data_IF_957175807841
#
_entry.id   IF_957175807841
#
_cell.length_a   1.000
_cell.length_b   1.000
_cell.length_c   1.000
_cell.angle_alpha   90.00
_cell.angle_beta   90.00
_cell.angle_gamma   90.00
#
_symmetry.space_group_name_H-M   'P 1'
#
loop_
_entity.id
_entity.type
_entity.pdbx_description
1 polymer ?
#
# COMPACT_ATOMS: atom_id res chain seq x y z
N UNK A 1 18.00 -33.92 -33.83
CA UNK A 1 17.57 -33.69 -32.49
C UNK A 1 18.64 -32.29 -31.80
N UNK A 2 19.44 -33.14 -31.56
CA UNK A 2 20.73 -31.98 -31.03
C UNK A 2 20.59 -30.93 -30.95
N UNK A 3 20.35 -29.59 -32.46
CA UNK A 3 20.52 -28.91 -32.51
C UNK A 3 19.65 -27.88 -32.28
N UNK A 4 18.00 -28.61 -32.42
CA UNK A 4 16.92 -28.11 -31.44
C UNK A 4 17.14 -27.68 -30.25
N UNK A 5 17.78 -28.84 -29.07
CA UNK A 5 17.73 -28.83 -27.75
C UNK A 5 18.94 -27.66 -27.27
N UNK A 6 19.63 -27.64 -27.91
CA UNK A 6 20.87 -26.80 -28.10
C UNK A 6 20.28 -25.06 -27.84
N UNK A 7 19.85 -24.98 -29.09
CA UNK A 7 18.98 -23.74 -29.39
C UNK A 7 18.00 -22.87 -28.81
N UNK A 8 17.37 -24.01 -28.20
CA UNK A 8 16.10 -24.24 -27.70
C UNK A 8 16.86 -23.58 -25.91
N UNK A 9 18.14 -24.38 -25.25
CA UNK A 9 18.57 -23.87 -24.19
C UNK A 9 19.35 -23.03 -24.09
N UNK A 10 19.85 -22.30 -25.19
CA UNK A 10 20.10 -20.97 -25.66
C UNK A 10 19.29 -19.67 -25.13
N UNK A 11 18.18 -19.90 -25.98
CA UNK A 11 17.31 -19.37 -26.18
C UNK A 11 16.28 -19.14 -24.54
N UNK A 12 16.44 -19.97 -23.62
CA UNK A 12 16.06 -20.29 -22.38
C UNK A 12 16.95 -19.34 -21.35
N UNK A 13 18.12 -19.55 -21.88
CA UNK A 13 19.42 -18.86 -21.20
C UNK A 13 19.55 -17.45 -21.33
N UNK A 14 19.01 -17.15 -22.49
CA UNK A 14 19.08 -15.70 -22.61
C UNK A 14 17.49 -15.03 -22.05
N UNK A 15 16.59 -15.49 -22.15
CA UNK A 15 15.21 -15.15 -21.45
C UNK A 15 15.89 -15.32 -19.92
N UNK A 16 16.17 -15.82 -19.19
CA UNK A 16 16.53 -15.99 -17.74
C UNK A 16 17.12 -14.71 -17.45
N UNK A 17 18.32 -14.36 -18.42
CA UNK A 17 19.11 -13.11 -18.22
C UNK A 17 18.72 -11.85 -18.93
N UNK A 18 17.61 -12.15 -19.77
CA UNK A 18 17.07 -10.51 -19.50
C UNK A 18 16.17 -10.63 -18.36
N UNK A 19 15.44 -11.35 -17.86
CA UNK A 19 14.39 -11.20 -16.68
C UNK A 19 15.19 -11.10 -15.69
N UNK A 20 16.34 -11.92 -15.05
CA UNK A 20 17.47 -11.07 -13.90
C UNK A 20 18.11 -9.80 -13.92
N UNK A 21 18.25 -9.35 -15.77
CA UNK A 21 18.56 -7.72 -15.69
C UNK A 21 17.58 -6.88 -14.94
N UNK A 22 16.46 -7.25 -15.47
CA UNK A 22 14.96 -6.83 -15.02
C UNK A 22 14.93 -6.42 -13.94
N UNK A 23 14.71 -7.37 -12.90
CA UNK A 23 14.78 -7.83 -11.82
C UNK A 23 15.92 -6.67 -10.85
N UNK A 24 17.18 -7.00 -11.28
CA UNK A 24 18.61 -6.60 -10.44
C UNK A 24 18.00 -4.94 -10.94
N UNK A 25 17.74 -4.37 -12.65
CA UNK A 25 17.75 -3.00 -12.40
C UNK A 25 16.48 -2.68 -11.75
N UNK A 26 15.46 -2.86 -11.43
CA UNK A 26 14.00 -2.82 -10.45
C UNK A 26 14.99 -2.41 -8.75
N UNK A 27 15.58 -3.71 -8.78
CA UNK A 27 15.77 -3.64 -7.27
C UNK A 27 16.85 -2.48 -7.05
N UNK A 28 17.78 -2.07 -8.00
CA UNK A 28 18.54 -0.90 -8.04
C UNK A 28 18.03 0.41 -7.83
N UNK A 29 16.88 0.39 -8.34
CA UNK A 29 15.67 1.80 -8.23
C UNK A 29 15.26 2.07 -6.71
N UNK A 30 15.40 1.01 -5.68
CA UNK A 30 15.56 1.00 -4.28
C UNK A 30 16.13 2.10 -3.67
N UNK A 31 18.02 1.94 -4.33
CA UNK A 31 18.52 2.38 -3.86
C UNK A 31 18.50 3.95 -3.27
N UNK A 32 17.51 4.52 -4.29
CA UNK A 32 17.06 6.24 -4.37
C UNK A 32 16.22 6.45 -3.44
N UNK A 33 15.23 5.30 -3.37
CA UNK A 33 13.94 5.90 -2.70
C UNK A 33 13.71 6.13 -1.42
N UNK A 34 13.63 7.42 -1.07
CA UNK A 34 12.97 7.37 0.67
C UNK A 34 11.68 7.21 0.42
N UNK A 35 10.83 6.30 1.59
CA UNK A 35 9.83 5.99 1.84
C UNK A 35 9.14 7.25 2.21
N UNK A 36 8.19 7.64 1.73
CA UNK A 36 7.21 8.53 2.78
C UNK A 36 6.38 7.98 4.03
N UNK A 37 7.09 8.64 4.79
CA UNK A 37 6.06 8.72 6.24
C UNK A 37 5.14 9.42 6.51
N UNK A 38 4.32 8.36 7.80
CA UNK A 38 2.99 9.19 8.16
C UNK A 38 3.62 9.41 9.65
N UNK A 39 3.12 10.46 10.02
CA UNK A 39 3.18 10.68 11.66
C UNK A 39 2.39 11.20 12.64
N UNK A 40 1.27 10.21 12.86
CA UNK A 40 0.23 10.39 13.63
C UNK A 40 0.26 11.72 14.66
N UNK A 41 1.51 11.68 15.55
CA UNK A 41 1.60 12.17 17.04
C UNK A 41 1.71 13.72 16.33
N UNK A 42 2.14 13.90 15.23
CA UNK A 42 2.90 15.47 14.65
C UNK A 42 1.67 15.90 13.99
N UNK A 43 0.85 15.00 13.45
CA UNK A 43 -0.29 15.21 12.35
C UNK A 43 -0.23 15.40 11.09
N UNK A 44 1.52 15.35 10.55
CA UNK A 44 2.05 15.92 9.38
C UNK A 44 2.80 14.31 8.58
N UNK A 45 3.24 14.70 7.43
CA UNK A 45 3.78 13.25 6.36
C UNK A 45 4.69 14.37 5.75
N UNK A 46 5.68 13.25 5.76
CA UNK A 46 7.14 13.36 5.74
C UNK A 46 7.05 12.67 4.21
N UNK A 47 7.71 13.86 2.65
CA UNK A 47 8.02 13.74 1.44
C UNK A 47 9.43 14.11 1.43
N UNK A 48 10.08 13.10 0.64
CA UNK A 48 11.85 12.85 0.20
C UNK A 48 11.38 12.93 -1.31
N UNK A 49 11.57 14.15 -2.20
CA UNK A 49 11.29 14.17 -3.26
C UNK A 49 12.37 13.45 -4.40
N UNK A 50 12.45 12.44 -5.37
CA UNK A 50 13.43 11.71 -6.33
C UNK A 50 14.67 12.93 -6.43
N UNK A 51 15.67 12.35 -5.95
CA UNK A 51 17.11 13.29 -6.11
C UNK A 51 17.01 14.76 -4.92
N UNK A 52 16.33 15.00 -4.32
CA UNK A 52 16.09 15.77 -3.32
C UNK A 52 17.00 14.84 -1.74
N UNK A 53 17.63 15.43 -1.02
CA UNK A 53 18.03 15.10 0.35
C UNK A 53 17.46 15.74 1.50
N UNK A 54 16.70 16.94 1.33
CA UNK A 54 15.88 17.34 2.08
C UNK A 54 14.55 17.23 2.16
N UNK A 55 13.78 16.59 3.75
CA UNK A 55 12.60 16.13 3.70
C UNK A 55 11.31 17.45 3.81
N UNK A 56 10.29 17.24 3.13
CA UNK A 56 9.10 17.92 2.93
C UNK A 56 8.50 17.77 4.07
N UNK A 57 7.78 18.24 5.56
CA UNK A 57 7.40 18.20 6.09
C UNK A 57 5.84 18.97 5.57
N UNK A 58 4.64 18.34 5.50
CA UNK A 58 3.32 18.93 5.33
C UNK A 58 2.44 18.24 6.09
N UNK A 59 1.56 19.65 6.81
CA UNK A 59 0.33 19.12 7.57
C UNK A 59 -0.65 18.01 6.98
N UNK A 60 -0.89 17.39 7.74
CA UNK A 60 -1.81 16.16 7.53
C UNK A 60 -3.07 16.66 6.36
N UNK A 61 -3.62 17.84 7.33
CA UNK A 61 -4.81 18.89 7.00
C UNK A 61 -4.80 19.64 5.66
N UNK A 62 -3.64 19.78 5.15
CA UNK A 62 -3.48 20.16 3.88
C UNK A 62 -3.22 19.23 2.38
N UNK A 63 -3.08 17.88 2.83
CA UNK A 63 -2.93 17.00 2.30
C UNK A 63 -3.81 16.39 1.14
N UNK A 64 -3.90 16.06 -0.18
CA UNK A 64 -5.12 16.02 -1.00
C UNK A 64 -4.95 14.84 -1.21
N UNK A 65 -5.81 13.86 -1.76
CA UNK A 65 -5.88 12.23 -1.45
C UNK A 65 -7.08 12.17 -3.30
N UNK A 66 -6.66 11.40 -3.90
CA UNK A 66 -7.23 11.10 -5.36
C UNK A 66 -7.55 9.45 -5.61
N UNK A 67 -8.41 9.46 -6.71
CA UNK A 67 -8.62 7.94 -6.98
C UNK A 67 -8.54 8.21 -8.25
N UNK A 68 -7.64 7.97 -9.09
CA UNK A 68 -7.36 7.62 -10.52
C UNK A 68 -8.18 6.47 -11.42
N UNK A 69 -9.05 6.84 -12.34
CA UNK A 69 -9.57 5.55 -13.30
C UNK A 69 -9.45 6.19 -14.37
N UNK A 70 -8.60 5.02 -14.82
CA UNK A 70 -8.11 5.34 -16.38
C UNK A 70 -8.96 3.96 -17.06
N UNK A 71 -9.31 4.32 -18.38
CA UNK A 71 -9.79 2.97 -19.17
C UNK A 71 -8.76 3.54 -20.62
N UNK A 72 -8.04 2.02 -20.96
CA UNK A 72 -7.32 1.97 -21.98
C UNK A 72 -8.16 0.95 -22.96
N UNK A 73 -8.21 1.42 -24.74
CA UNK A 73 -8.97 0.38 -25.37
C UNK A 73 -7.98 0.01 -26.85
N UNK A 74 -8.14 -1.39 -26.73
CA UNK A 74 -7.17 -2.07 -27.43
C UNK A 74 -7.85 -2.96 -28.38
N UNK A 75 -7.25 -3.46 -29.46
CA UNK A 75 -7.69 -4.29 -30.40
C UNK A 75 -8.18 -5.54 -29.62
N UNK A 76 -7.79 -5.66 -28.36
CA UNK A 76 -7.91 -7.48 -27.47
C UNK A 76 -8.95 -6.93 -26.46
N UNK A 77 -9.05 -5.42 -26.67
CA UNK A 77 -10.21 -5.28 -25.21
C UNK A 77 -10.05 -4.03 -24.42
N UNK A 78 -10.98 -3.74 -23.59
CA UNK A 78 -11.40 -3.00 -23.15
C UNK A 78 -10.31 -3.04 -21.06
N UNK A 79 -9.27 -1.95 -21.13
CA UNK A 79 -8.67 -2.49 -19.87
C UNK A 79 -8.73 -1.30 -18.83
N UNK A 80 -9.59 -1.41 -17.46
CA UNK A 80 -9.52 -0.61 -16.73
C UNK A 80 -8.38 -0.41 -15.92
N UNK A 81 -8.08 0.53 -14.96
CA UNK A 81 -6.55 0.74 -14.02
C UNK A 81 -7.42 1.68 -12.95
N UNK A 82 -7.26 1.40 -12.16
CA UNK A 82 -7.26 2.20 -10.78
C UNK A 82 -6.32 2.22 -9.83
N UNK A 83 -6.05 3.84 -9.38
CA UNK A 83 -4.91 4.38 -8.86
C UNK A 83 -5.02 5.06 -7.88
N UNK A 84 -4.55 5.04 -6.84
CA UNK A 84 -4.22 5.87 -5.68
C UNK A 84 -3.21 7.00 -5.66
N UNK A 85 -3.70 8.17 -5.80
CA UNK A 85 -2.86 9.14 -5.84
C UNK A 85 -3.19 9.99 -4.13
N UNK A 86 -1.78 10.23 -3.69
CA UNK A 86 -1.85 11.22 -2.64
C UNK A 86 -0.73 12.31 -2.66
N UNK A 87 -0.92 13.83 -2.65
CA UNK A 87 -0.07 14.51 -2.65
C UNK A 87 -0.18 16.14 -2.43
N UNK A 88 0.47 17.35 -2.05
CA UNK A 88 0.45 18.56 -1.92
C UNK A 88 1.01 19.40 -3.19
N UNK A 89 0.38 20.61 -3.43
CA UNK A 89 1.13 21.98 -3.44
C UNK A 89 2.39 22.78 -2.61
N UNK A 90 3.72 22.64 -3.17
CA UNK A 90 4.69 23.14 -2.63
C UNK A 90 4.88 24.56 -3.02
N UNK A 91 4.16 25.59 -2.05
CA UNK A 91 4.19 26.95 -2.91
C UNK A 91 5.84 27.81 -3.16
N UNK A 92 6.96 27.02 -1.97
CA UNK A 92 8.28 27.37 -2.15
C UNK A 92 8.72 27.29 -3.73
N UNK A 93 8.34 26.13 -4.37
CA UNK A 93 9.20 25.66 -5.45
C UNK A 93 8.03 25.75 -6.55
N UNK A 94 6.78 26.17 -6.21
CA UNK A 94 6.04 26.03 -7.53
C UNK A 94 5.65 24.61 -7.94
N UNK A 95 5.91 24.03 -7.12
CA UNK A 95 5.62 22.49 -8.01
C UNK A 95 4.92 21.59 -6.99
N UNK A 96 3.56 20.59 -7.75
CA UNK A 96 2.89 19.58 -6.99
C UNK A 96 4.06 18.63 -6.64
N UNK A 97 4.05 18.05 -5.92
CA UNK A 97 4.67 16.78 -5.80
C UNK A 97 3.78 15.60 -5.07
N UNK A 98 3.43 14.39 -6.06
CA UNK A 98 2.45 13.45 -6.13
C UNK A 98 2.94 11.95 -5.81
N UNK A 99 2.59 11.52 -5.29
CA UNK A 99 2.57 9.72 -4.54
C UNK A 99 1.47 9.00 -4.80
N UNK A 100 1.48 8.17 -6.21
CA UNK A 100 0.63 7.48 -6.40
C UNK A 100 1.14 5.64 -6.71
N UNK A 101 0.22 4.60 -6.44
CA UNK A 101 0.40 3.87 -6.75
C UNK A 101 -0.85 3.23 -7.10
N UNK A 102 -1.03 1.79 -8.06
CA UNK A 102 -2.01 0.86 -8.85
C UNK A 102 -2.52 0.30 -8.01
N UNK A 103 -4.10 0.47 -7.88
CA UNK A 103 -4.57 -0.62 -7.17
C UNK A 103 -5.83 -1.47 -7.93
N UNK A 104 -6.33 -2.43 -7.62
CA UNK A 104 -6.92 -3.49 -8.54
C UNK A 104 -8.51 -2.91 -8.57
N UNK A 105 -8.79 -2.14 -7.94
CA UNK A 105 -9.89 -1.38 -8.24
C UNK A 105 -10.40 -0.08 -7.58
N UNK A 106 -11.60 0.33 -7.51
CA UNK A 106 -12.01 1.48 -7.21
C UNK A 106 -11.91 1.70 -5.41
N UNK A 107 -13.01 0.29 -5.07
CA UNK A 107 -12.96 0.19 -3.56
C UNK A 107 -11.49 -0.06 -2.70
N UNK A 108 -10.68 -0.84 -3.58
CA UNK A 108 -9.39 -1.17 -2.90
C UNK A 108 -8.67 0.24 -2.81
N UNK A 109 -8.40 0.84 -3.92
CA UNK A 109 -8.43 2.41 -3.55
C UNK A 109 -8.63 3.48 -2.79
N UNK A 110 -10.16 3.34 -2.42
CA UNK A 110 -10.68 3.42 -1.24
C UNK A 110 -10.59 3.16 0.31
N UNK A 111 -10.56 1.74 0.49
CA UNK A 111 -9.68 1.04 1.71
C UNK A 111 -8.45 1.54 1.78
N UNK A 112 -7.28 1.80 0.90
CA UNK A 112 -6.19 2.35 0.98
C UNK A 112 -6.46 3.28 1.84
N UNK A 113 -6.74 4.61 1.27
CA UNK A 113 -7.66 5.86 1.54
C UNK A 113 -7.93 5.61 3.16
N UNK A 114 -8.74 4.73 3.37
CA UNK A 114 -9.48 4.43 4.66
C UNK A 114 -8.40 4.24 6.01
N UNK A 115 -7.76 3.40 4.95
CA UNK A 115 -6.73 2.73 6.24
C UNK A 115 -5.27 3.48 6.89
N UNK A 116 -5.20 4.72 5.73
CA UNK A 116 -4.41 5.65 6.13
C UNK A 116 -4.94 6.79 7.04
N UNK A 117 -5.91 6.97 6.57
CA UNK A 117 -6.70 7.79 7.66
C UNK A 117 -7.24 7.38 8.69
N UNK A 118 -7.94 5.78 9.09
CA UNK A 118 -8.06 5.34 9.99
C UNK A 118 -6.81 5.24 11.01
N UNK A 119 -5.40 5.30 10.80
CA UNK A 119 -4.58 5.00 11.47
C UNK A 119 -3.81 6.48 11.77
N UNK A 120 -4.08 7.65 11.17
CA UNK A 120 -3.86 8.90 11.32
C UNK A 120 -4.59 9.12 11.91
N UNK A 121 -6.09 8.91 12.91
CA UNK A 121 -7.14 9.57 13.44
C UNK A 121 -7.13 8.60 14.49
N UNK A 122 -6.56 7.85 15.03
CA UNK A 122 -6.14 7.08 15.96
C UNK A 122 -7.71 6.03 15.65
N UNK A 123 -8.08 5.51 15.07
CA UNK A 123 -8.86 4.55 15.07
C UNK A 123 -8.69 3.48 14.88
N UNK A 124 -7.51 2.96 14.19
CA UNK A 124 -6.65 2.00 14.25
C UNK A 124 -5.31 2.16 14.65
N UNK A 125 -4.65 1.10 15.20
CA UNK A 125 -2.96 1.05 16.06
C UNK A 125 -2.22 0.10 15.23
N UNK A 126 -2.83 -0.91 14.60
CA UNK A 126 -1.95 -1.70 13.93
C UNK A 126 -2.34 -1.94 12.47
N UNK A 127 -1.76 -2.89 11.37
CA UNK A 127 -2.12 -3.53 10.21
C UNK A 127 -2.70 -4.29 10.74
N UNK A 128 -2.55 -5.54 11.64
CA UNK A 128 -3.29 -6.22 11.45
C UNK A 128 -4.67 -6.12 12.18
N UNK A 129 -5.08 -5.10 12.61
CA UNK A 129 -6.25 -4.61 12.88
C UNK A 129 -7.34 -4.56 11.93
N UNK A 130 -6.61 -4.21 10.61
CA UNK A 130 -7.25 -3.46 9.55
C UNK A 130 -7.52 -5.13 8.54
N UNK A 131 -6.27 -5.82 8.22
CA UNK A 131 -5.95 -7.04 7.60
C UNK A 131 -7.15 -8.37 8.07
N UNK A 132 -7.45 -8.73 7.17
CA UNK A 132 -9.03 -10.16 7.13
C UNK A 132 -8.13 -10.91 7.95
N UNK A 133 -8.93 -11.08 9.33
CA UNK A 133 -8.37 -12.22 9.73
C UNK A 133 -8.44 -13.97 9.72
N UNK A 134 -8.83 -13.97 8.08
CA UNK A 134 -8.93 -15.13 7.43
C UNK A 134 -7.72 -14.73 6.69
N UNK A 135 -7.40 -14.09 6.64
CA UNK A 135 -5.81 -14.05 5.44
C UNK A 135 -4.89 -15.25 6.43
N UNK A 136 -4.03 -15.60 5.26
CA UNK A 136 -3.25 -16.39 5.10
C UNK A 136 -2.13 -16.02 5.94
N UNK A 137 -1.67 -15.36 6.85
CA UNK A 137 -0.79 -14.83 8.24
C UNK A 137 -1.71 -15.31 9.38
N UNK A 138 -0.27 -16.11 10.48
CA UNK A 138 -0.90 -16.07 11.65
C UNK A 138 -0.74 -14.86 12.41
N UNK A 139 -0.32 -15.23 13.97
CA UNK A 139 -0.84 -14.24 15.12
C UNK A 139 0.94 -13.82 15.39
N UNK A 140 1.80 -14.56 14.83
CA UNK A 140 3.11 -14.09 14.87
C UNK A 140 3.94 -14.16 13.54
N UNK A 141 3.43 -13.75 12.86
CA UNK A 141 4.08 -14.10 11.63
C UNK A 141 4.38 -12.41 11.20
N UNK A 142 5.51 -12.69 10.35
CA UNK A 142 5.89 -10.86 10.19
C UNK A 142 4.71 -10.64 9.03
N UNK A 143 4.95 -9.30 8.99
CA UNK A 143 3.90 -8.29 8.12
C UNK A 143 4.19 -8.82 7.06
N UNK A 144 4.70 -9.33 5.99
CA UNK A 144 4.94 -9.28 4.75
C UNK A 144 4.45 -10.95 4.05
N UNK A 145 4.42 -11.53 3.33
CA UNK A 145 4.65 -12.56 2.31
C UNK A 145 5.65 -13.33 2.84
N UNK A 146 5.71 -14.69 2.82
CA UNK A 146 7.07 -15.36 2.88
C UNK A 146 6.64 -17.47 2.88
N UNK A 147 7.73 -18.08 3.34
CA UNK A 147 7.76 -19.56 3.49
C UNK A 147 6.59 -19.70 4.72
N UNK A 148 6.48 -18.88 5.76
CA UNK A 148 5.35 -18.89 7.00
C UNK A 148 4.12 -19.04 6.32
N UNK A 149 4.10 -18.30 5.53
CA UNK A 149 2.40 -18.25 4.62
C UNK A 149 2.03 -19.68 3.65
N UNK A 150 3.12 -19.84 3.64
CA UNK A 150 3.19 -21.30 2.71
C UNK A 150 2.72 -22.54 3.73
N UNK A 151 3.25 -22.55 4.82
CA UNK A 151 3.41 -23.52 5.84
C UNK A 151 2.19 -23.05 6.75
N UNK A 152 1.81 -21.92 6.79
CA UNK A 152 0.34 -21.64 7.36
C UNK A 152 -1.00 -22.51 6.69
N UNK A 153 -0.67 -21.94 5.26
CA UNK A 153 -1.54 -22.55 3.83
C UNK A 153 -1.94 -24.09 3.99
N UNK A 154 -0.91 -24.51 4.04
CA UNK A 154 -0.34 -25.99 4.05
C UNK A 154 -0.89 -26.83 5.92
N UNK A 155 -1.37 -25.81 7.11
CA UNK A 155 -1.48 -26.60 8.58
C UNK A 155 -3.28 -26.26 7.76
N UNK A 156 -3.59 -25.03 7.69
CA UNK A 156 -5.03 -24.64 7.42
C UNK A 156 -5.77 -25.83 6.32
N UNK A 157 -5.49 -26.37 5.21
CA UNK A 157 -5.54 -27.59 4.87
C UNK A 157 -6.00 -28.84 5.20
N UNK A 158 -4.73 -28.90 6.18
CA UNK A 158 -5.08 -30.06 7.11
C UNK A 158 -5.88 -30.42 8.05
N UNK A 159 -6.07 -29.06 8.39
CA UNK A 159 -6.86 -28.83 9.96
C UNK A 159 -8.52 -28.79 9.12
N UNK A 160 -8.78 -28.58 8.17
CA UNK A 160 -10.11 -29.07 6.82
C UNK A 160 -10.08 -29.82 6.72
N UNK A 161 -8.54 -30.76 6.46
CA UNK A 161 -9.49 -32.63 6.15
C UNK A 161 -9.33 -32.99 7.30
N UNK A 162 -8.85 -32.33 8.51
CA UNK A 162 -9.29 -33.30 9.74
C UNK A 162 -10.77 -32.74 10.29
N UNK A 163 -11.19 -31.64 9.90
CA UNK A 163 -12.33 -30.73 10.36
C UNK A 163 -13.68 -31.61 9.36
N UNK A 164 -13.28 -32.32 8.12
CA UNK A 164 -14.09 -32.96 7.50
C UNK A 164 -14.71 -32.03 6.95
N UNK A 165 -14.13 -30.88 6.53
CA UNK A 165 -15.11 -29.56 5.95
C UNK A 165 -14.49 -29.75 4.01
N UNK A 166 -13.17 -31.10 4.17
CA UNK A 166 -12.93 -30.97 2.85
C UNK A 166 -12.43 -32.52 2.08
N UNK A 167 -12.96 -32.42 1.15
CA UNK A 167 -12.73 -34.26 0.42
C UNK A 167 -11.34 -34.43 0.58
N UNK A 168 -11.09 -35.97 0.27
CA UNK A 168 -9.70 -36.30 0.25
C UNK A 168 -8.89 -35.63 -1.20
N UNK A 169 -9.53 -35.68 -1.71
CA UNK A 169 -9.27 -35.29 -3.50
C UNK A 169 -9.11 -33.67 -3.04
N UNK A 170 -8.97 -33.17 -2.49
CA UNK A 170 -8.86 -31.52 -2.23
C UNK A 170 -7.17 -31.27 -1.91
N UNK A 171 -6.69 -32.37 -0.91
CA UNK A 171 -5.23 -32.13 -0.91
C UNK A 171 -4.48 -32.89 -1.67
N UNK A 172 -4.75 -33.31 -2.37
CA UNK A 172 -4.24 -33.95 -3.73
C UNK A 172 -3.96 -32.91 -4.64
N UNK A 173 -5.24 -32.57 -5.57
CA UNK A 173 -5.19 -30.73 -6.23
C UNK A 173 -3.86 -29.82 -5.54
N UNK A 174 -4.32 -29.70 -4.18
CA UNK A 174 -3.58 -28.58 -3.57
C UNK A 174 -1.85 -28.91 -3.57
N UNK A 175 -1.46 -29.67 -3.23
CA UNK A 175 0.04 -30.49 -3.67
C UNK A 175 0.62 -30.29 -5.07
N UNK A 176 -0.37 -30.97 -5.87
CA UNK A 176 0.04 -30.89 -7.17
C UNK A 176 0.27 -29.35 -7.66
N UNK A 177 -0.29 -28.46 -7.57
CA UNK A 177 -0.93 -27.25 -8.05
C UNK A 177 0.65 -26.48 -6.61
N UNK A 178 1.19 -26.74 -5.79
CA UNK A 178 2.09 -26.41 -5.15
C UNK A 178 2.96 -27.02 -5.90
N UNK A 179 3.07 -28.51 -6.77
CA UNK A 179 4.44 -28.74 -7.60
C UNK A 179 4.43 -27.86 -8.55
N UNK A 180 3.25 -28.01 -9.46
CA UNK A 180 4.08 -27.21 -10.55
C UNK A 180 4.40 -26.30 -10.31
N UNK A 181 4.01 -24.70 -9.24
CA UNK A 181 4.48 -23.68 -9.30
C UNK A 181 5.76 -23.57 -8.43
N UNK A 182 6.48 -24.58 -8.26
CA UNK A 182 7.73 -25.11 -7.86
C UNK A 182 7.78 -24.57 -6.04
N UNK A 183 7.11 -25.18 -5.62
CA UNK A 183 6.44 -25.68 -4.21
C UNK A 183 7.05 -24.25 -3.56
N UNK A 184 7.93 -24.05 -2.77
CA UNK A 184 8.49 -23.27 -1.36
C UNK A 184 9.16 -22.33 -2.22
N UNK A 185 9.81 -22.70 -3.54
CA UNK A 185 11.04 -21.65 -4.75
C UNK A 185 10.54 -20.18 -4.39
N UNK A 186 8.66 -19.45 -4.48
CA UNK A 186 8.45 -18.27 -5.01
C UNK A 186 8.84 -18.02 -3.59
N UNK A 187 8.41 -18.55 -2.50
CA UNK A 187 8.59 -18.32 -1.10
C UNK A 187 9.39 -17.54 -0.64
N UNK A 188 10.99 -18.41 -1.14
CA UNK A 188 12.46 -18.42 -1.03
C UNK A 188 12.80 -17.12 -1.87
N UNK A 189 12.22 -16.97 -3.08
CA UNK A 189 12.74 -15.97 -3.61
C UNK A 189 12.02 -14.21 -3.28
N UNK A 190 10.59 -14.50 -2.38
CA UNK A 190 10.06 -13.54 -2.12
C UNK A 190 10.89 -12.65 -0.79
N UNK A 191 11.38 -13.77 0.25
CA UNK A 191 12.53 -13.80 1.29
C UNK A 191 13.69 -13.01 1.15
N UNK A 192 14.45 -13.92 -0.01
CA UNK A 192 15.51 -13.18 -0.48
C UNK A 192 15.26 -11.69 -1.20
N UNK A 193 14.39 -11.39 -1.61
CA UNK A 193 13.85 -9.89 -2.11
C UNK A 193 13.70 -9.38 -1.15
N UNK A 194 12.62 -9.40 -0.56
CA UNK A 194 12.68 -8.45 1.30
C UNK A 194 14.31 -8.64 1.85
N UNK A 195 15.07 -9.72 1.77
CA UNK A 195 16.17 -9.32 2.75
C UNK A 195 17.31 -8.39 1.76
N UNK A 196 17.25 -8.26 0.92
CA UNK A 196 18.21 -7.49 -0.46
C UNK A 196 17.22 -6.26 -0.30
N UNK A 197 16.23 -5.92 -0.48
CA UNK A 197 15.81 -4.69 -0.24
C UNK A 197 15.67 -3.93 1.40
N UNK A 198 15.80 -4.65 2.31
CA UNK A 198 16.16 -3.91 3.25
C UNK A 198 17.76 -3.94 3.13
N UNK A 199 18.58 -4.99 2.94
CA UNK A 199 19.75 -4.79 2.97
C UNK A 199 20.43 -4.09 2.02
N UNK A 200 20.07 -3.26 1.01
CA UNK A 200 20.00 -2.70 -0.02
C UNK A 200 20.25 -1.04 1.17
N UNK A 201 19.38 -1.18 1.90
CA UNK A 201 19.25 0.25 2.28
C UNK A 201 18.39 0.94 2.03
N UNK A 202 17.22 1.57 2.77
CA UNK A 202 16.60 2.76 1.78
C UNK A 202 17.79 3.86 1.78
N UNK A 203 17.42 4.48 0.78
CA UNK A 203 18.35 5.90 0.85
C UNK A 203 18.56 6.18 2.02
N UNK A 204 20.09 6.57 3.08
CA UNK A 204 20.28 6.92 3.91
C UNK A 204 18.98 7.89 4.96
N UNK A 205 18.01 7.92 5.41
CA UNK A 205 16.86 8.44 5.80
C UNK A 205 17.40 9.68 6.52
N UNK A 206 17.07 10.70 5.64
CA UNK A 206 17.61 12.07 6.07
C UNK A 206 17.25 12.21 7.68
N UNK A 207 18.87 13.11 8.38
CA UNK A 207 18.67 12.69 9.59
C UNK A 207 17.77 13.93 10.20
N UNK A 208 16.96 15.44 9.29
CA UNK A 208 15.73 15.38 9.65
C UNK A 208 14.63 14.50 10.05
N UNK A 209 14.60 13.89 8.97
CA UNK A 209 13.35 12.51 8.86
C UNK A 209 13.53 11.65 10.14
N UNK A 210 14.75 11.52 10.63
CA UNK A 210 15.32 10.18 11.36
C UNK A 210 14.26 11.23 12.69
N UNK A 211 14.87 12.50 12.90
CA UNK A 211 14.50 13.05 14.00
C UNK A 211 12.95 13.86 14.16
N UNK A 212 12.71 13.27 13.37
CA UNK A 212 11.15 14.18 12.59
C UNK A 212 10.36 12.63 13.17
N UNK A 213 10.65 11.43 13.04
CA UNK A 213 10.13 10.18 13.26
C UNK A 213 10.15 9.80 14.67
N UNK A 214 10.74 10.55 15.61
CA UNK A 214 10.72 10.20 16.89
C UNK A 214 9.62 9.92 17.36
N UNK A 215 9.13 9.42 18.54
CA UNK A 215 8.17 9.32 19.32
C UNK A 215 8.15 10.82 20.20
N UNK A 216 6.78 11.72 20.64
CA UNK A 216 6.52 12.55 21.38
C UNK A 216 5.80 12.23 22.21
N UNK A 217 6.07 12.73 23.32
CA UNK A 217 4.84 12.65 24.64
C UNK A 217 3.71 12.79 24.23
N UNK A 218 2.85 12.17 24.69
CA UNK A 218 1.45 12.51 24.67
C UNK A 218 0.49 13.78 25.18
N UNK A 219 2.05 14.58 25.85
CA UNK A 219 1.49 15.91 26.40
C UNK A 219 1.62 17.22 24.75
N UNK A 220 2.05 16.59 24.07
CA UNK A 220 2.99 17.20 22.57
C UNK A 220 1.90 16.90 21.37
N UNK A 221 1.38 15.58 21.62
CA UNK A 221 0.20 15.40 20.14
C UNK A 221 -0.40 16.72 19.81
N UNK A 222 -0.46 16.76 18.62
CA UNK A 222 -0.85 17.73 17.66
C UNK A 222 -2.31 16.96 17.46
N UNK A 223 -3.27 18.17 17.47
CA UNK A 223 -4.77 17.49 17.82
C UNK A 223 -5.22 18.39 16.51
N UNK A 224 -6.42 17.50 16.08
CA UNK A 224 -7.37 18.32 14.55
C UNK A 224 -7.41 19.74 14.82
N UNK A 225 -7.10 20.39 14.00
CA UNK A 225 -7.59 21.96 13.66
C UNK A 225 -9.26 22.48 14.06
N UNK A 226 -9.33 23.02 14.86
CA UNK A 226 -10.70 23.61 15.42
C UNK A 226 -11.45 23.89 13.81
N UNK A 227 -11.17 24.48 13.13
CA UNK A 227 -11.82 24.32 11.29
C UNK A 227 -12.28 23.01 10.91
N UNK A 228 -11.13 22.14 11.08
CA UNK A 228 -11.60 20.26 10.63
C UNK A 228 -12.52 19.91 11.47
N UNK A 229 -12.69 20.22 13.17
CA UNK A 229 -13.61 19.97 13.97
C UNK A 229 -14.67 20.64 13.54
N UNK A 230 -14.85 21.71 13.65
CA UNK A 230 -16.33 22.83 13.05
C UNK A 230 -17.07 21.72 11.98
N UNK A 231 -16.06 21.50 11.04
CA UNK A 231 -16.82 21.17 9.48
C UNK A 231 -17.20 19.50 9.91
N UNK A 232 -16.29 18.66 10.77
CA UNK A 232 -16.60 17.75 10.62
C UNK A 232 -18.11 17.44 11.39
N UNK A 233 -17.97 18.36 12.35
CA UNK A 233 -19.62 18.53 13.53
C UNK A 233 -20.76 18.70 12.85
N UNK A 234 -20.89 20.27 11.64
CA UNK A 234 -21.32 20.17 10.92
C UNK A 234 -22.11 19.25 10.09
N UNK A 235 -21.34 18.60 9.15
CA UNK A 235 -21.46 17.63 8.51
C UNK A 235 -22.10 16.31 8.85
N UNK A 236 -22.39 16.12 10.50
CA UNK A 236 -22.62 15.04 10.87
C UNK A 236 -24.04 15.58 11.46
N UNK A 237 -24.48 16.44 11.47
CA UNK A 237 -25.75 17.30 11.75
C UNK A 237 -26.18 17.51 10.15
N UNK A 238 -25.43 17.48 9.66
CA UNK A 238 -26.79 17.62 8.14
C UNK A 238 -26.56 16.43 7.80
N UNK A 239 -25.81 15.52 8.36
CA UNK A 239 -26.11 14.27 7.75
C UNK A 239 -27.17 13.25 8.71
N UNK A 240 -27.64 13.79 9.49
CA UNK A 240 -28.79 13.26 10.52
C UNK A 240 -30.30 14.32 10.15
N UNK A 241 -30.09 15.33 9.79
CA UNK A 241 -31.06 16.26 9.39
C UNK A 241 -31.99 16.08 7.98
N UNK A 242 -30.87 15.66 6.64
CA UNK A 242 -30.86 15.44 5.62
C UNK A 242 -30.39 13.61 5.39
N UNK A 243 -30.77 12.65 5.60
CA UNK A 243 -29.91 11.49 5.26
C UNK A 243 -30.38 11.10 3.86
N UNK A 244 -31.35 11.48 3.16
CA UNK A 244 -32.06 11.83 1.80
C UNK A 244 -31.16 12.32 0.44
N UNK A 245 -30.07 13.54 1.18
CA UNK A 245 -28.73 14.21 0.06
C UNK A 245 -27.91 13.11 0.10
N UNK A 246 -27.32 13.63 -0.87
CA UNK A 246 -25.70 12.78 -1.29
C UNK A 246 -24.79 13.47 0.03
N UNK A 247 -24.24 12.53 0.41
CA UNK A 247 -22.57 12.57 0.82
C UNK A 247 -21.57 13.76 0.82
N UNK A 248 -21.57 13.50 -0.63
CA UNK A 248 -21.10 14.96 -1.70
C UNK A 248 -21.73 16.48 -1.85
N UNK A 249 -22.93 16.14 -1.72
CA UNK A 249 -23.43 17.54 -1.92
C UNK A 249 -23.41 18.27 -0.23
N UNK A 250 -23.56 17.34 0.83
CA UNK A 250 -23.27 17.78 2.18
C UNK A 250 -21.72 18.67 2.70
N UNK A 251 -20.71 17.67 1.81
CA UNK A 251 -19.38 18.09 1.94
C UNK A 251 -18.99 19.53 0.96
N UNK A 252 -20.02 19.52 -0.27
CA UNK A 252 -19.48 20.90 -0.94
C UNK A 252 -20.31 22.20 0.19
N UNK A 253 -21.51 21.86 0.45
CA UNK A 253 -22.40 22.91 1.00
C UNK A 253 -21.46 23.55 2.89
N UNK A 254 -20.74 22.36 3.18
CA UNK A 254 -20.04 22.41 4.17
C UNK A 254 -18.72 23.81 4.43
N UNK A 255 -18.53 22.94 2.50
CA UNK A 255 -17.10 24.02 2.25
C UNK A 255 -17.32 25.15 2.22
N UNK A 256 -18.31 25.62 0.91
CA UNK A 256 -18.73 26.88 0.70
C UNK A 256 -19.10 27.42 2.24
N UNK A 257 -20.08 27.02 2.80
CA UNK A 257 -20.11 27.82 4.44
C UNK A 257 -18.99 28.57 4.87
N UNK A 258 -18.18 27.15 5.64
CA UNK A 258 -16.66 27.87 5.74
C UNK A 258 -15.80 29.07 4.94
N UNK A 259 -16.11 28.50 3.48
CA UNK A 259 -15.38 30.00 3.09
C UNK A 259 -16.09 31.23 2.70
N UNK A 260 -17.34 31.33 3.24
CA UNK A 260 -17.77 32.62 3.58
C UNK A 260 -18.08 32.98 5.36
N UNK A 261 -17.09 32.50 6.27
CA UNK A 261 -17.10 32.87 7.40
C UNK A 261 -15.71 33.31 7.47
N UNK A 262 -15.06 33.18 6.38
CA UNK A 262 -13.67 33.88 6.28
C UNK A 262 -13.56 35.06 5.58
#
# INVERSE_FOLDING_TARGET
MSHGIETGAWASGFALLVGLVIVFNQLAKYETLVPTRFNRQRREVCFVPAGQTEPIFVPWESLSAWVIQSQSVTQYGATLHYAMGIGFYHPPDDQQYTLEFQCGGFELAVCNWEAIRAYMEYEVHTLKDIQDPLDLQGPDDPPHEGLHTFYNARERMRRRRKAGEVGWSYPFWWYLYHVMTLWTLPNHLTEWEIRRIKSIGHAAVPEAMQAWSAPLPESEWAKPSDKLQRMSKKLKELRTEEPQVSLIQHFVDVQVAEAKQI
#
